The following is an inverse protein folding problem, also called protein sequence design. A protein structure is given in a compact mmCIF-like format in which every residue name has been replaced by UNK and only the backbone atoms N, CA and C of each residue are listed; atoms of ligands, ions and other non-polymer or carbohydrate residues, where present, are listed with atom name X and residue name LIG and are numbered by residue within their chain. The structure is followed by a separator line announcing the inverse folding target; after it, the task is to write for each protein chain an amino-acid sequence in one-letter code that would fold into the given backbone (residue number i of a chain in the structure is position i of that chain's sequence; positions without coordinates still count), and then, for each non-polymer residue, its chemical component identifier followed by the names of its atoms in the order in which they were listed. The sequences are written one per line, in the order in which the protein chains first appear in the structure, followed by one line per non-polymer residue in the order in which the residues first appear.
data_IF_941064959045
#
_entry.id   IF_941064959045
#
_cell.length_a   1.000
_cell.length_b   1.000
_cell.length_c   1.000
_cell.angle_alpha   90.00
_cell.angle_beta   90.00
_cell.angle_gamma   90.00
#
_symmetry.space_group_name_H-M   'P 1'
#
loop_
_entity.id
_entity.type
_entity.pdbx_description
1 polymer ?
#
# COMPACT_ATOMS: atom_id res chain seq x y z
N UNK A 1 3.97 -13.35 26.93
CA UNK A 1 3.23 -13.95 26.24
C UNK A 1 3.39 -13.56 24.43
N UNK A 2 4.25 -14.15 23.53
CA UNK A 2 4.06 -13.32 22.31
C UNK A 2 2.50 -13.59 21.90
N UNK A 3 2.03 -12.37 21.51
CA UNK A 3 0.78 -11.37 20.99
C UNK A 3 -0.05 -12.63 19.71
N UNK A 4 -1.00 -13.21 19.63
CA UNK A 4 -1.92 -13.62 19.02
C UNK A 4 -1.93 -12.89 17.71
N UNK A 5 -1.77 -13.40 16.37
CA UNK A 5 -1.16 -12.52 15.42
C UNK A 5 -2.84 -12.68 14.51
N UNK A 6 -4.02 -13.17 15.36
CA UNK A 6 -5.16 -13.11 14.97
C UNK A 6 -5.85 -11.91 15.40
N UNK A 7 -5.42 -10.47 15.27
CA UNK A 7 -5.87 -9.32 14.93
C UNK A 7 -5.30 -8.96 13.51
N UNK A 8 -6.47 -9.25 12.60
CA UNK A 8 -5.96 -8.11 11.18
C UNK A 8 -5.99 -6.89 11.58
N UNK A 9 -4.04 -6.76 11.55
CA UNK A 9 -4.06 -5.11 11.64
C UNK A 9 -3.99 -4.58 10.16
N UNK A 10 -5.20 -4.53 9.91
CA UNK A 10 -5.78 -2.95 8.59
C UNK A 10 -4.83 -2.02 9.24
N UNK A 11 -3.86 -1.78 10.33
CA UNK A 11 -2.96 -1.06 10.37
C UNK A 11 -2.00 -1.14 9.11
N UNK A 12 -1.91 -1.98 8.30
CA UNK A 12 -0.88 -2.36 7.48
C UNK A 12 -1.41 -2.06 5.90
N UNK A 13 -2.63 -2.19 6.22
CA UNK A 13 -3.19 -1.87 4.87
C UNK A 13 -3.40 -0.53 4.61
N UNK A 14 -3.33 -0.53 3.30
CA UNK A 14 -3.35 0.98 2.24
C UNK A 14 -5.19 1.64 2.38
N UNK A 15 -5.51 2.34 2.99
CA UNK A 15 -6.69 2.90 2.99
C UNK A 15 -7.38 2.71 1.45
N UNK A 16 -8.37 2.25 1.22
CA UNK A 16 -9.18 2.16 -0.26
C UNK A 16 -8.67 0.95 -1.20
N UNK A 17 -7.52 0.17 -0.34
CA UNK A 17 -7.05 -0.74 -1.67
C UNK A 17 -6.60 -2.38 -0.69
N UNK A 18 -6.56 -3.36 -1.12
CA UNK A 18 -6.36 -4.16 -0.38
C UNK A 18 -4.38 -4.42 -0.68
N UNK A 19 -3.89 -3.88 -1.25
CA UNK A 19 -2.20 -3.19 -0.92
C UNK A 19 -2.07 -3.45 0.03
N UNK A 20 -0.89 -4.53 0.71
CA UNK A 20 -0.64 -4.30 2.03
C UNK A 20 0.92 -3.23 2.15
N UNK A 21 1.37 -2.79 3.20
CA UNK A 21 2.45 -1.47 3.49
C UNK A 21 3.58 -2.48 2.48
N UNK A 22 4.53 -1.80 1.31
CA UNK A 22 5.53 -2.23 0.80
C UNK A 22 5.19 -3.36 -0.78
N UNK A 23 3.83 -3.78 -0.54
CA UNK A 23 3.18 -4.04 -1.82
C UNK A 23 3.04 -3.47 -2.91
N UNK A 24 3.48 -3.26 -4.19
CA UNK A 24 2.90 -2.58 -5.42
C UNK A 24 2.16 -3.61 -6.23
N UNK A 25 1.05 -2.46 -6.95
CA UNK A 25 0.23 -3.19 -7.78
C UNK A 25 0.44 -2.48 -9.38
N UNK A 26 0.79 -2.89 -10.41
CA UNK A 26 0.70 -1.99 -11.85
C UNK A 26 -0.34 -2.65 -12.50
N UNK A 27 -0.73 -1.49 -12.96
CA UNK A 27 -1.81 -2.01 -13.59
C UNK A 27 -1.43 -0.85 -15.22
N UNK A 28 -0.93 -2.18 -16.25
CA UNK A 28 -1.18 -1.80 -17.18
C UNK A 28 -1.85 -0.83 -18.12
N UNK A 29 -1.70 0.63 -19.32
CA UNK A 29 -2.76 1.30 -19.68
C UNK A 29 -1.95 1.53 -20.96
N UNK A 30 -2.81 2.03 -21.65
CA UNK A 30 -2.29 2.39 -23.26
C UNK A 30 -1.42 3.11 -23.78
N UNK A 31 -1.20 4.27 -22.34
CA UNK A 31 -0.54 5.37 -22.37
C UNK A 31 1.20 4.90 -21.86
N UNK A 32 1.06 3.66 -20.88
CA UNK A 32 2.23 3.26 -19.65
C UNK A 32 1.48 2.71 -18.74
N UNK A 33 2.55 2.99 -17.58
CA UNK A 33 1.71 2.01 -15.95
C UNK A 33 1.31 2.30 -15.27
N UNK A 34 -0.09 2.75 -15.04
CA UNK A 34 0.07 2.70 -13.50
C UNK A 34 0.36 2.11 -12.28
N UNK A 35 1.48 2.39 -11.82
CA UNK A 35 2.38 1.35 -10.95
C UNK A 35 1.53 2.46 -9.25
N UNK A 36 0.73 1.57 -8.57
CA UNK A 36 0.31 2.12 -7.34
C UNK A 36 1.24 1.17 -6.45
N UNK A 37 1.91 2.03 -5.30
CA UNK A 37 2.40 1.72 -4.29
C UNK A 37 1.55 2.05 -2.85
N UNK A 38 1.85 1.05 -2.10
CA UNK A 38 1.21 1.14 -0.22
C UNK A 38 2.76 1.38 0.58
N UNK A 39 2.71 2.94 0.66
CA UNK A 39 3.98 3.40 1.42
C UNK A 39 3.68 3.36 2.63
N UNK A 40 4.53 3.45 3.64
CA UNK A 40 4.11 3.82 5.19
C UNK A 40 4.11 5.71 5.47
N UNK A 41 3.44 6.22 6.02
CA UNK A 41 3.10 7.41 5.99
C UNK A 41 3.06 7.88 7.27
N UNK A 42 3.47 7.01 8.61
CA UNK A 42 3.85 7.14 9.63
C UNK A 42 2.94 6.16 10.64
N UNK A 43 2.90 7.03 12.05
CA UNK A 43 1.66 6.78 12.79
C UNK A 43 1.18 7.81 13.32
N UNK A 44 -0.42 7.82 13.23
CA UNK A 44 -1.54 8.48 13.33
C UNK A 44 -2.37 8.14 14.48
N UNK A 45 -2.42 8.89 15.89
CA UNK A 45 -3.51 8.31 16.25
C UNK A 45 -2.99 7.00 16.67
N UNK A 46 -1.73 5.99 17.08
CA UNK A 46 -1.15 4.98 17.71
C UNK A 46 -1.61 3.51 16.54
N UNK A 47 -2.06 4.34 15.34
CA UNK A 47 -2.04 3.39 14.77
C UNK A 47 -1.16 4.09 13.35
N UNK A 48 -1.00 2.72 12.24
CA UNK A 48 0.02 3.05 11.48
C UNK A 48 -0.78 3.50 10.07
N UNK A 49 -0.36 4.68 9.68
CA UNK A 49 -0.68 5.49 8.79
C UNK A 49 -0.38 5.36 7.40
N UNK A 50 -0.87 4.39 6.37
CA UNK A 50 -0.13 4.15 5.08
C UNK A 50 -1.11 5.17 4.27
N UNK A 51 -0.19 5.37 2.84
CA UNK A 51 -0.93 6.20 2.02
C UNK A 51 -0.72 5.83 0.38
N UNK A 52 -1.67 5.52 -0.44
CA UNK A 52 -1.40 4.75 -1.28
C UNK A 52 -1.25 5.78 -2.62
N UNK A 53 0.51 5.46 -2.81
CA UNK A 53 0.67 6.60 -4.01
C UNK A 53 0.73 6.16 -5.57
N UNK A 54 -0.40 6.45 -6.42
CA UNK A 54 -0.24 5.89 -7.76
C UNK A 54 0.94 6.76 -8.66
N UNK A 55 1.72 6.18 -9.61
CA UNK A 55 2.44 6.36 -10.22
C UNK A 55 2.88 6.24 -11.75
N UNK A 56 2.38 7.04 -12.59
CA UNK A 56 2.49 6.48 -13.88
C UNK A 56 3.87 6.94 -14.47
N UNK A 57 3.97 5.38 -15.18
CA UNK A 57 5.65 5.46 -15.37
C UNK A 57 5.11 5.01 -17.02
N UNK A 58 6.07 5.43 -18.08
CA UNK A 58 6.34 5.44 -19.22
C UNK A 58 6.45 3.84 -19.72
N UNK A 59 7.30 3.24 -19.54
CA UNK A 59 7.71 1.71 -19.18
C UNK A 59 7.14 1.28 -17.89
N UNK A 60 6.97 -0.31 -17.71
CA UNK A 60 6.79 -0.98 -17.03
C UNK A 60 7.71 -1.54 -16.38
N UNK A 61 8.53 -1.73 -15.07
CA UNK A 61 9.56 -2.54 -14.45
C UNK A 61 8.78 -4.06 -15.16
#
# INVERSE_FOLDING_TARGET
MPASLAVSCSSMQCKNSNLMLGNVTIQQTSGGCNVTSCIYDGIANGTIATTLTPSLQPRCP
#
